data_IF_392471176836
#
_entry.id   IF_392471176836
#
_cell.length_a   1.000
_cell.length_b   1.000
_cell.length_c   1.000
_cell.angle_alpha   90.00
_cell.angle_beta   90.00
_cell.angle_gamma   90.00
#
_symmetry.space_group_name_H-M   'P 1'
#
loop_
_entity.id
_entity.type
_entity.pdbx_description
1 polymer ?
#
# COMPACT_ATOMS: atom_id res chain seq x y z
N UNK A 1 7.39 3.13 11.48
CA UNK A 1 8.47 2.77 10.32
C UNK A 1 8.98 4.42 9.90
N UNK A 2 9.76 4.71 10.43
CA UNK A 2 10.67 5.99 10.88
C UNK A 2 11.66 6.11 9.74
N UNK A 3 10.95 6.14 8.32
CA UNK A 3 12.02 5.83 7.06
C UNK A 3 12.09 7.27 6.43
N UNK A 4 13.27 7.44 6.01
CA UNK A 4 13.45 8.92 5.03
C UNK A 4 12.96 8.54 3.54
N UNK A 5 12.79 7.40 2.82
CA UNK A 5 12.68 7.29 1.42
C UNK A 5 12.00 6.03 1.38
N UNK A 6 11.15 5.69 0.72
CA UNK A 6 10.63 3.99 0.71
C UNK A 6 9.95 3.99 -0.91
N UNK A 7 9.80 3.33 -1.26
CA UNK A 7 8.86 2.91 -2.46
C UNK A 7 7.55 2.30 -1.91
N UNK A 8 7.19 1.30 -1.82
CA UNK A 8 5.71 -0.02 -0.95
C UNK A 8 6.68 -0.70 -0.40
N UNK A 9 6.37 0.09 1.34
CA UNK A 9 6.96 -0.78 2.71
C UNK A 9 6.22 -2.12 2.89
N UNK A 10 7.02 -3.12 2.62
CA UNK A 10 6.30 -4.78 2.87
C UNK A 10 6.02 -4.21 4.35
N UNK A 11 6.62 -3.99 5.26
CA UNK A 11 6.61 -4.38 6.49
C UNK A 11 5.28 -3.46 6.79
N UNK A 12 4.71 -2.40 6.57
CA UNK A 12 3.75 -2.25 6.57
C UNK A 12 2.13 -3.08 6.04
N UNK A 13 2.57 -3.59 4.95
CA UNK A 13 1.55 -4.85 4.85
C UNK A 13 1.49 -5.80 5.26
N UNK A 14 2.86 -6.65 5.72
CA UNK A 14 2.43 -7.06 6.84
C UNK A 14 2.14 -7.02 8.45
N UNK A 15 2.35 -5.76 9.06
CA UNK A 15 1.51 -5.34 9.88
C UNK A 15 -0.13 -5.55 9.39
N UNK A 16 -0.11 -5.12 8.71
CA UNK A 16 -1.93 -5.14 8.23
C UNK A 16 -2.24 -6.19 8.20
N UNK A 17 -1.77 -7.30 7.86
CA UNK A 17 -2.36 -8.83 7.61
C UNK A 17 -1.96 -9.36 9.44
N UNK A 18 -1.53 -8.82 10.06
CA UNK A 18 -1.30 -8.98 11.54
C UNK A 18 -2.49 -7.94 12.36
N UNK A 19 -3.49 -7.42 11.73
CA UNK A 19 -4.28 -6.76 12.16
C UNK A 19 -3.43 -5.58 13.05
N UNK A 20 -2.11 -5.23 12.93
CA UNK A 20 -1.58 -4.17 13.50
C UNK A 20 -1.54 -2.98 12.49
N UNK A 21 -1.89 -1.38 13.38
CA UNK A 21 -1.94 -0.37 12.79
C UNK A 21 -0.87 -0.16 12.67
N UNK A 22 -0.05 0.93 11.61
CA UNK A 22 1.42 1.49 11.74
C UNK A 22 1.20 3.29 12.35
N UNK A 23 2.33 3.43 12.25
CA UNK A 23 3.09 4.68 12.38
C UNK A 23 3.94 4.94 11.94
N UNK A 24 3.63 5.71 10.45
CA UNK A 24 4.95 6.24 9.58
C UNK A 24 5.02 7.64 9.29
N UNK A 25 6.61 7.72 8.37
CA UNK A 25 6.73 8.82 7.80
C UNK A 25 5.90 8.63 6.69
N UNK A 26 5.67 10.65 5.72
CA UNK A 26 4.95 10.74 4.92
C UNK A 26 6.07 10.47 3.74
N UNK A 27 6.46 8.70 3.64
CA UNK A 27 7.14 8.86 2.33
C UNK A 27 6.93 7.96 1.46
N UNK A 28 7.17 8.23 0.07
CA UNK A 28 6.72 6.67 -0.95
C UNK A 28 5.34 6.59 -0.69
N UNK A 29 4.69 5.43 -0.52
CA UNK A 29 3.41 4.97 -1.05
C UNK A 29 2.88 4.76 0.80
N UNK A 30 3.31 5.16 1.87
CA UNK A 30 3.03 5.14 2.75
C UNK A 30 1.49 6.16 3.31
N UNK A 31 1.44 7.27 2.52
CA UNK A 31 0.11 8.06 2.43
C UNK A 31 -0.98 7.33 2.06
N UNK A 32 -0.83 6.53 1.21
CA UNK A 32 -1.93 5.64 0.07
C UNK A 32 -2.32 4.55 1.08
N UNK A 33 -1.25 3.79 1.72
CA UNK A 33 -1.29 2.63 2.92
C UNK A 33 -2.09 3.08 3.97
N UNK A 34 -1.78 4.34 4.42
CA UNK A 34 -2.19 4.52 6.31
C UNK A 34 -3.88 5.16 6.03
N UNK A 35 -4.09 6.01 4.05
CA UNK A 35 -5.23 6.52 4.16
C UNK A 35 -6.42 5.89 3.20
N UNK A 36 -5.61 5.02 2.40
CA UNK A 36 -6.44 4.55 1.55
C UNK A 36 -6.57 5.47 0.34
N UNK A 37 -6.64 4.99 -1.04
CA UNK A 37 -7.23 5.58 -1.73
C UNK A 37 -9.03 5.79 -2.54
N UNK A 38 -9.60 6.43 -1.59
CA UNK A 38 -10.91 6.08 -1.45
C UNK A 38 -12.32 5.10 -1.37
N UNK A 39 -11.09 4.39 -0.56
CA UNK A 39 -11.37 2.92 -0.49
C UNK A 39 -12.76 2.47 0.53
N UNK A 40 -12.91 3.62 1.32
CA UNK A 40 -13.86 3.48 2.12
C UNK A 40 -13.49 2.16 3.65
N UNK A 41 -12.17 2.07 3.56
CA UNK A 41 -12.02 1.34 5.01
C UNK A 41 -11.41 2.22 6.13
N UNK A 42 -11.30 3.42 5.99
CA UNK A 42 -10.32 4.48 6.81
C UNK A 42 -9.31 4.50 6.71
N UNK A 43 -8.79 5.21 7.93
CA UNK A 43 -7.14 5.39 8.29
C UNK A 43 -7.10 3.66 9.39
N UNK A 44 -5.68 3.68 8.63
CA UNK A 44 -5.71 2.34 9.35
C UNK A 44 -4.01 2.28 10.45
N UNK A 45 -3.53 3.79 10.41
CA UNK A 45 -1.97 4.37 11.37
C UNK A 45 -2.42 5.65 11.11
N UNK A 46 -1.42 6.20 11.36
CA UNK A 46 -0.81 7.64 11.90
C UNK A 46 0.58 7.58 10.86
N UNK A 47 0.22 8.81 10.29
CA UNK A 47 1.05 9.60 9.50
C UNK A 47 2.19 10.55 10.41
N UNK A 48 3.23 10.61 9.75
CA UNK A 48 4.01 11.91 10.29
C UNK A 48 5.27 12.60 9.48
N UNK A 49 5.40 13.72 9.86
CA UNK A 49 6.33 14.24 9.16
C UNK A 49 7.91 13.41 8.72
N UNK A 50 8.91 13.76 8.06
CA UNK A 50 10.05 13.09 7.90
C UNK A 50 10.72 13.89 9.27
N UNK A 51 11.42 12.95 9.67
CA UNK A 51 12.54 13.73 10.84
C UNK A 51 11.73 14.77 11.96
N UNK A 52 10.45 14.05 12.02
CA UNK A 52 10.03 15.02 13.10
C UNK A 52 9.44 13.96 14.51
N UNK A 53 10.86 14.11 15.43
CA UNK A 53 10.73 13.15 16.68
C UNK A 53 9.37 13.72 17.65
N UNK A 54 9.27 15.02 17.52
CA UNK A 54 7.79 15.11 18.76
C UNK A 54 6.38 14.47 18.46
N UNK A 55 6.44 14.49 17.28
CA UNK A 55 5.00 14.54 16.18
C UNK A 55 5.34 12.91 16.60
N UNK A 56 6.07 11.67 16.17
CA UNK A 56 6.18 10.80 16.11
C UNK A 56 5.98 10.17 17.53
N UNK A 57 6.71 10.49 18.67
CA UNK A 57 6.17 10.05 19.50
C UNK A 57 5.26 10.76 20.20
N UNK A 58 4.26 12.08 19.88
CA UNK A 58 3.13 12.33 20.44
C UNK A 58 2.57 11.00 19.60
N UNK A 59 2.37 10.64 18.24
CA UNK A 59 1.25 9.60 17.82
C UNK A 59 1.68 8.02 18.53
N UNK A 60 3.02 7.87 18.81
CA UNK A 60 3.20 6.56 19.76
C UNK A 60 2.53 6.47 21.10
N UNK A 61 2.61 7.55 21.71
CA UNK A 61 1.37 8.38 23.32
C UNK A 61 -0.33 7.56 22.72
N UNK A 62 -0.38 8.43 21.90
CA UNK A 62 -2.15 8.63 20.90
C UNK A 62 -2.45 6.86 20.87
N UNK A 63 -1.35 6.01 20.21
CA UNK A 63 -1.91 5.12 19.91
C UNK A 63 -1.69 3.76 21.13
N UNK A 64 -1.06 4.39 21.94
CA UNK A 64 -0.76 3.31 23.23
C UNK A 64 -1.88 3.41 24.18
N UNK A 65 -2.12 4.40 24.58
CA UNK A 65 -3.29 4.78 25.06
C UNK A 65 -4.67 4.41 24.78
N UNK A 66 -5.25 4.56 23.30
CA UNK A 66 -6.51 4.49 22.81
C UNK A 66 -6.61 3.10 21.77
N UNK A 67 -7.16 2.33 23.01
CA UNK A 67 -7.31 0.55 22.60
C UNK A 67 -8.42 0.78 21.36
N UNK A 68 -9.45 1.35 21.24
CA UNK A 68 -10.15 1.36 20.47
C UNK A 68 -9.66 1.45 18.81
N UNK A 69 -9.36 3.19 19.28
CA UNK A 69 -8.70 3.41 18.15
C UNK A 69 -7.55 2.36 17.54
N UNK A 70 -6.63 1.61 17.80
CA UNK A 70 -5.68 0.86 17.26
C UNK A 70 -6.54 -0.37 16.97
N UNK A 71 -7.83 -0.79 17.21
CA UNK A 71 -8.22 -2.03 16.90
C UNK A 71 -8.98 -2.07 15.49
N UNK A 72 -9.56 -0.49 15.90
CA UNK A 72 -10.33 0.18 14.29
C UNK A 72 -9.57 -0.09 13.33
N UNK A 73 -7.98 1.00 13.39
CA UNK A 73 -7.03 0.92 12.34
C UNK A 73 -6.47 -0.06 12.02
N UNK A 74 -6.38 -1.20 12.63
CA UNK A 74 -5.74 -2.52 12.48
C UNK A 74 -6.27 -3.06 11.53
N UNK A 75 -8.25 -2.54 11.81
CA UNK A 75 -8.79 -3.60 10.80
C UNK A 75 -9.26 -2.96 9.12
N UNK A 76 -9.06 -1.46 9.46
CA UNK A 76 -8.95 -0.74 8.52
C UNK A 76 -7.74 -1.88 7.60
N UNK A 77 -6.65 -1.35 8.14
CA UNK A 77 -5.49 -2.02 7.36
C UNK A 77 -5.99 -3.25 6.94
N UNK A 78 -6.04 -4.62 7.70
CA UNK A 78 -6.53 -5.93 7.48
C UNK A 78 -7.13 -5.91 5.91
N UNK A 79 -8.29 -4.98 6.25
CA UNK A 79 -9.40 -5.08 4.88
C UNK A 79 -8.47 -4.61 3.79
N UNK A 80 -7.70 -3.33 3.65
CA UNK A 80 -7.11 -3.20 2.49
C UNK A 80 -5.94 -3.99 2.02
N UNK A 81 -5.37 -4.64 2.76
CA UNK A 81 -4.39 -5.62 2.27
C UNK A 81 -5.20 -6.64 2.11
N UNK A 82 -6.46 -7.38 2.03
CA UNK A 82 -7.02 -8.14 1.58
C UNK A 82 -7.44 -7.57 0.54
N UNK A 83 -8.20 -6.54 0.54
CA UNK A 83 -8.55 -6.24 -0.55
C UNK A 83 -7.51 -6.36 -2.12
N UNK A 84 -6.45 -5.24 -1.69
CA UNK A 84 -5.48 -4.96 -3.23
C UNK A 84 -4.08 -5.31 -3.27
N UNK A 85 -3.97 -6.07 -2.25
CA UNK A 85 -2.44 -6.26 -1.95
C UNK A 85 -1.68 -7.81 -1.68
N UNK A 86 -3.16 -8.46 -2.01
CA UNK A 86 -2.64 -9.73 -1.87
C UNK A 86 -1.91 -10.41 -3.28
N UNK A 87 -0.73 -11.58 -2.72
CA UNK A 87 0.19 -12.19 -3.39
C UNK A 87 -0.96 -12.65 -5.20
N UNK A 88 -1.78 -13.64 -4.78
CA UNK A 88 -2.71 -14.46 -6.16
C UNK A 88 -3.03 -13.29 -7.38
N UNK A 89 -3.36 -11.73 -6.30
CA UNK A 89 -3.82 -10.81 -7.11
C UNK A 89 -2.85 -10.60 -8.28
N UNK A 90 -1.30 -10.09 -7.33
CA UNK A 90 -0.36 -9.50 -8.16
C UNK A 90 -0.03 -10.63 -9.16
N UNK A 91 0.70 -12.09 -8.64
CA UNK A 91 0.52 -13.14 -9.76
C UNK A 91 -0.04 -13.30 -11.05
N UNK A 92 -1.91 -12.98 -10.62
CA UNK A 92 -2.06 -12.75 -11.99
C UNK A 92 -2.34 -11.54 -12.90
N UNK A 93 -1.58 -10.33 -12.51
CA UNK A 93 -1.14 -9.24 -13.37
C UNK A 93 0.14 -9.29 -14.05
N UNK A 94 0.90 -10.42 -13.14
CA UNK A 94 2.12 -10.89 -13.96
C UNK A 94 1.83 -11.46 -14.99
N UNK A 95 0.89 -12.48 -15.16
CA UNK A 95 0.39 -13.77 -15.98
C UNK A 95 0.05 -12.76 -16.82
N UNK A 96 -1.22 -12.11 -16.92
CA UNK A 96 -1.21 -11.08 -17.74
C UNK A 96 -0.69 -10.12 -19.54
N UNK A 97 0.54 -9.78 -18.01
CA UNK A 97 1.38 -8.96 -18.46
C UNK A 97 2.55 -10.41 -19.57
N UNK A 98 2.57 -11.19 -19.16
CA UNK A 98 3.64 -11.90 -19.83
C UNK A 98 2.80 -13.11 -20.72
N UNK A 99 1.53 -13.01 -21.25
CA UNK A 99 0.58 -13.39 -22.04
C UNK A 99 1.02 -12.53 -22.90
N UNK A 100 0.89 -11.55 -22.74
CA UNK A 100 0.58 -10.26 -23.51
C UNK A 100 1.67 -9.94 -24.46
N UNK A 101 2.82 -10.46 -23.72
CA UNK A 101 4.48 -10.25 -24.49
C UNK A 101 4.63 -11.66 -25.43
N UNK A 102 4.18 -12.92 -25.16
CA UNK A 102 3.98 -14.18 -25.76
C UNK A 102 3.31 -13.72 -26.89
N UNK A 103 2.57 -13.49 -26.84
CA UNK A 103 1.61 -13.26 -27.93
C UNK A 103 2.03 -12.38 -29.00
N UNK A 104 2.84 -11.78 -28.25
CA UNK A 104 3.35 -10.31 -29.51
C UNK A 104 4.61 -11.01 -30.36
N UNK A 105 5.23 -11.62 -29.89
CA UNK A 105 6.47 -12.47 -30.16
C UNK A 105 5.68 -13.32 -31.84
N UNK A 106 4.61 -13.25 -31.76
CA UNK A 106 3.94 -13.94 -33.16
C UNK A 106 3.58 -13.15 -33.97
N UNK A 107 3.61 -11.47 -33.50
CA UNK A 107 2.82 -10.54 -34.34
C UNK A 107 4.63 -9.53 -34.85
N UNK A 108 5.08 -9.62 -36.33
CA UNK A 108 5.87 -9.11 -36.95
C UNK A 108 5.88 -7.51 -35.97
N UNK A 109 6.48 -6.39 -35.84
CA UNK A 109 6.82 -5.58 -35.02
C UNK A 109 6.30 -4.36 -36.08
N UNK A 110 5.03 -3.94 -35.88
CA UNK A 110 4.40 -2.52 -36.14
C UNK A 110 4.59 -1.67 -34.77
N UNK A 111 4.78 -0.54 -34.94
CA UNK A 111 5.29 0.56 -34.10
C UNK A 111 3.55 1.56 -33.70
N UNK A 112 2.33 -0.01 -33.24
CA UNK A 112 1.54 0.49 -32.29
C UNK A 112 2.13 0.69 -30.91
N UNK A 113 1.72 2.08 -30.26
CA UNK A 113 2.58 2.69 -28.79
C UNK A 113 1.66 1.29 -27.52
N UNK A 114 2.09 1.04 -26.46
CA UNK A 114 1.66 0.54 -25.53
C UNK A 114 0.42 0.95 -25.04
N UNK A 115 -0.64 -0.28 -25.17
CA UNK A 115 -1.51 0.84 -24.34
C UNK A 115 -1.71 0.41 -23.20
N UNK A 116 -1.41 1.40 -21.94
CA UNK A 116 -0.65 1.57 -20.55
C UNK A 116 -2.58 1.96 -19.81
N UNK A 117 -3.66 0.45 -20.59
CA UNK A 117 -4.55 0.09 -19.38
C UNK A 117 -3.99 -0.72 -18.20
N UNK A 118 -3.28 -1.39 -18.20
CA UNK A 118 -2.84 -2.49 -16.84
C UNK A 118 -2.60 -1.33 -15.86
N UNK A 119 -1.55 -0.07 -16.54
CA UNK A 119 -1.08 0.30 -15.39
C UNK A 119 -2.24 1.37 -14.53
N UNK A 120 -3.14 1.75 -15.31
CA UNK A 120 -4.30 2.20 -14.70
C UNK A 120 -5.14 2.05 -13.42
N UNK A 121 -5.30 0.53 -13.95
CA UNK A 121 -5.69 -0.58 -12.87
C UNK A 121 -5.11 -1.12 -11.59
N UNK A 122 -3.23 -0.50 -11.56
CA UNK A 122 -2.63 -0.74 -10.35
C UNK A 122 -2.44 0.50 -9.80
N UNK A 123 -2.84 1.79 -10.37
CA UNK A 123 -2.99 3.10 -9.16
C UNK A 123 -4.42 3.01 -8.74
#
# INVERSE_FOLDING_TARGET
LTSISEGQPLTILESYAAHKPVIATDVGNCRELIYGNNDGFGEAGILTHIMNIEEIAHAMVTMSVNEKDRRRMGEAGYRRVNAFYRIDQMKEVYREIYKGFSDRQNLSWTEEPFQISVYEKMM
#
